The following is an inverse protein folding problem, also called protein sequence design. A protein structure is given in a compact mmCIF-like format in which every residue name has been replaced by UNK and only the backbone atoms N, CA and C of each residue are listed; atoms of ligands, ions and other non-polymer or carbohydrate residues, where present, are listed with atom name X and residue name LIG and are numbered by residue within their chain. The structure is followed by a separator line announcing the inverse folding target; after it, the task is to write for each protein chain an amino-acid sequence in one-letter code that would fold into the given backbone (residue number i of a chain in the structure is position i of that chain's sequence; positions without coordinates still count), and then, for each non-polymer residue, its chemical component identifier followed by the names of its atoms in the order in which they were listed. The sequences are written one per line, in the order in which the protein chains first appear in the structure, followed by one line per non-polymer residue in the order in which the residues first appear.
data_IF_849313790889
#
_entry.id   IF_849313790889
#
_cell.length_a   1.000
_cell.length_b   1.000
_cell.length_c   1.000
_cell.angle_alpha   90.00
_cell.angle_beta   90.00
_cell.angle_gamma   90.00
#
_symmetry.space_group_name_H-M   'P 1'
#
loop_
_entity.id
_entity.type
_entity.pdbx_description
1 polymer ?
#
# COMPACT_ATOMS: atom_id res chain seq x y z
N UNK A 1 -12.73 2.76 14.47
CA UNK A 1 -13.70 2.35 13.83
C UNK A 1 -15.13 2.83 15.14
N UNK A 2 -15.30 1.97 16.19
CA UNK A 2 -16.69 2.08 16.70
C UNK A 2 -16.36 3.73 17.57
N UNK A 3 -14.98 3.76 18.11
CA UNK A 3 -14.85 5.15 18.81
C UNK A 3 -15.48 6.23 18.20
N UNK A 4 -14.94 6.10 16.82
CA UNK A 4 -15.28 7.19 15.69
C UNK A 4 -17.16 7.15 15.45
N UNK A 5 -17.50 5.86 15.63
CA UNK A 5 -19.01 6.12 15.76
C UNK A 5 -19.91 6.95 16.84
N UNK A 6 -18.87 6.20 18.26
CA UNK A 6 -19.69 6.89 19.37
C UNK A 6 -18.93 8.56 19.33
N UNK A 7 -18.27 8.79 18.83
CA UNK A 7 -18.02 10.26 18.59
C UNK A 7 -18.46 11.17 17.36
N UNK A 8 -20.08 10.02 16.62
CA UNK A 8 -20.50 10.63 15.68
C UNK A 8 -20.62 9.98 14.28
N UNK A 9 -19.40 9.79 14.03
CA UNK A 9 -19.27 9.60 12.93
C UNK A 9 -19.88 8.47 11.91
N UNK A 10 -20.63 8.80 10.62
CA UNK A 10 -22.31 7.84 10.43
C UNK A 10 -21.60 7.81 8.98
N UNK A 11 -20.65 8.18 8.33
CA UNK A 11 -20.20 7.76 6.92
C UNK A 11 -18.23 7.46 7.07
N UNK A 12 -17.86 6.24 6.77
CA UNK A 12 -16.57 5.84 7.25
C UNK A 12 -16.35 5.13 5.57
N UNK A 13 -15.22 5.62 5.20
CA UNK A 13 -14.62 4.50 3.91
C UNK A 13 -13.25 4.41 4.54
N UNK A 14 -12.99 3.29 4.40
CA UNK A 14 -11.63 2.65 4.39
C UNK A 14 -10.90 1.72 3.61
N UNK A 15 -9.69 2.47 3.21
CA UNK A 15 -9.14 1.81 2.15
C UNK A 15 -8.00 1.11 3.14
N UNK A 16 -7.83 0.15 1.93
CA UNK A 16 -6.84 -1.13 1.70
C UNK A 16 -5.28 -0.42 1.74
N UNK A 17 -4.01 -1.18 1.67
CA UNK A 17 -3.07 -1.36 1.55
C UNK A 17 -3.06 -1.58 -0.40
N UNK A 18 -2.28 -0.71 -0.94
CA UNK A 18 -1.57 -0.86 -1.74
C UNK A 18 -0.86 -1.88 -2.03
N UNK A 19 0.20 -2.15 -3.08
CA UNK A 19 0.69 -2.72 -3.14
C UNK A 19 2.69 -2.07 -2.40
N UNK A 20 2.58 -2.47 -0.86
CA UNK A 20 3.59 -2.34 -0.17
C UNK A 20 4.71 -2.31 -0.57
N UNK A 21 5.05 -3.38 -1.04
CA UNK A 21 6.04 -4.17 -1.66
C UNK A 21 7.06 -3.45 -3.18
N UNK A 22 6.21 -2.57 -4.12
CA UNK A 22 6.83 -1.73 -4.75
C UNK A 22 7.59 -0.01 -4.21
N UNK A 23 7.13 -0.01 -3.22
CA UNK A 23 7.37 1.34 -2.49
C UNK A 23 9.08 1.65 -2.58
N UNK A 24 9.38 2.63 -3.52
CA UNK A 24 10.98 3.27 -3.67
C UNK A 24 11.78 2.38 -2.37
N UNK A 25 11.10 3.19 -1.18
CA UNK A 25 12.45 2.32 0.01
C UNK A 25 12.18 0.93 0.30
N UNK A 26 11.22 0.16 -0.43
CA UNK A 26 11.12 -1.25 0.15
C UNK A 26 11.75 -1.92 -0.99
N UNK A 27 11.82 -0.98 -2.42
CA UNK A 27 12.80 -1.44 -3.39
C UNK A 27 14.53 -1.96 -3.04
N UNK A 28 14.78 -0.28 -2.33
CA UNK A 28 15.96 -0.06 -1.81
C UNK A 28 16.78 -1.09 -0.49
N UNK A 29 15.48 -0.94 0.66
CA UNK A 29 15.77 -2.17 1.65
C UNK A 29 16.03 -3.71 0.88
N UNK A 30 15.69 -4.26 -0.31
CA UNK A 30 15.84 -5.31 -0.80
C UNK A 30 16.83 -5.74 -1.58
N UNK A 31 17.62 -4.60 -1.91
CA UNK A 31 18.53 -4.75 -3.27
C UNK A 31 17.94 -5.00 -4.30
N UNK A 32 16.75 -5.22 -4.59
CA UNK A 32 16.28 -4.81 -5.77
C UNK A 32 16.02 -4.04 -6.65
N UNK A 33 16.84 -3.52 -7.63
CA UNK A 33 16.86 -2.58 -8.52
C UNK A 33 15.26 -2.20 -9.36
N UNK A 34 14.76 -3.01 -9.50
CA UNK A 34 13.12 -2.86 -10.88
C UNK A 34 12.52 -3.78 -10.00
N UNK A 35 12.64 -5.34 -9.66
CA UNK A 35 11.55 -5.46 -9.29
C UNK A 35 10.15 -5.23 -8.37
N UNK A 36 9.17 -4.91 -8.49
CA UNK A 36 8.50 -5.08 -7.14
C UNK A 36 8.57 -6.40 -6.27
N UNK A 37 8.29 -6.38 -4.71
CA UNK A 37 8.92 -7.81 -4.20
C UNK A 37 8.13 -8.70 -4.92
N UNK A 38 8.71 -9.57 -6.23
CA UNK A 38 8.86 -10.81 -6.65
C UNK A 38 9.73 -11.81 -5.71
N UNK A 39 9.46 -13.01 -5.58
CA UNK A 39 9.91 -13.92 -4.05
C UNK A 39 10.98 -14.39 -5.29
N UNK A 40 12.31 -13.95 -5.94
CA UNK A 40 13.16 -14.89 -6.67
C UNK A 40 14.38 -15.26 -6.47
N UNK A 41 15.12 -14.77 -5.39
CA UNK A 41 16.42 -14.92 -4.84
C UNK A 41 16.35 -15.87 -3.53
N UNK A 42 16.58 -16.94 -4.75
CA UNK A 42 16.43 -18.48 -3.59
C UNK A 42 17.55 -18.79 -2.47
N UNK A 43 18.53 -18.15 -2.79
CA UNK A 43 19.94 -17.79 -1.59
C UNK A 43 19.75 -17.32 -0.85
N UNK A 44 18.69 -16.11 -0.28
CA UNK A 44 18.03 -15.50 0.76
C UNK A 44 16.78 -15.42 1.14
N UNK A 45 15.50 -15.98 0.71
CA UNK A 45 14.56 -16.23 0.82
C UNK A 45 14.00 -17.10 1.24
N UNK A 46 14.57 -17.33 2.59
CA UNK A 46 14.29 -18.20 3.88
C UNK A 46 13.46 -17.51 4.73
N UNK A 47 12.43 -16.25 4.96
CA UNK A 47 11.92 -16.04 5.72
C UNK A 47 11.03 -14.70 5.14
N UNK A 48 10.84 -13.47 4.26
CA UNK A 48 10.27 -12.53 3.68
C UNK A 48 9.26 -12.92 2.99
N UNK A 49 7.73 -13.11 3.73
CA UNK A 49 7.31 -13.33 2.83
C UNK A 49 6.75 -12.03 2.49
N UNK A 50 6.16 -11.90 0.57
CA UNK A 50 6.26 -10.76 0.17
C UNK A 50 5.43 -9.94 0.73
N UNK A 51 6.05 -8.51 0.75
CA UNK A 51 5.04 -7.39 1.93
C UNK A 51 3.80 -7.50 0.97
N UNK A 52 3.63 -7.81 -0.37
CA UNK A 52 2.34 -7.93 -1.45
C UNK A 52 1.42 -8.57 0.00
N UNK A 53 1.94 -9.54 -0.34
CA UNK A 53 1.29 -10.83 -0.22
C UNK A 53 0.89 -10.74 2.09
N UNK A 54 0.99 -9.75 2.22
CA UNK A 54 1.15 -9.13 3.49
C UNK A 54 -0.22 -8.28 3.27
N UNK A 55 0.42 -7.31 2.22
CA UNK A 55 -0.68 -6.39 2.54
C UNK A 55 -1.92 -6.78 1.82
N UNK A 56 -2.12 -7.75 0.97
CA UNK A 56 -3.37 -8.71 0.25
C UNK A 56 -3.78 -9.31 1.20
N UNK A 57 -3.37 -9.98 2.46
CA UNK A 57 -3.65 -10.24 3.58
C UNK A 57 -4.58 -9.89 4.53
N UNK A 58 -4.15 -8.42 4.59
CA UNK A 58 -4.42 -7.56 5.55
C UNK A 58 -5.83 -6.91 5.05
N UNK A 59 -5.92 -6.89 3.61
CA UNK A 59 -7.33 -6.07 2.97
C UNK A 59 -7.86 -7.33 2.94
N UNK A 60 -7.50 -8.47 2.58
CA UNK A 60 -9.13 -9.22 2.83
C UNK A 60 -9.46 -9.57 4.29
N UNK A 61 -8.37 -9.17 5.40
CA UNK A 61 -9.21 -9.46 6.68
C UNK A 61 -10.22 -8.02 7.13
N UNK A 62 -8.89 -6.44 6.79
CA UNK A 62 -10.01 -5.62 6.84
C UNK A 62 -11.19 -5.41 6.28
N UNK A 63 -11.24 -5.90 4.98
CA UNK A 63 -12.39 -5.75 4.39
C UNK A 63 -13.74 -6.74 5.32
N UNK A 64 -13.24 -8.00 5.86
CA UNK A 64 -14.12 -9.16 6.94
C UNK A 64 -14.61 -7.90 7.83
N UNK A 65 -13.88 -6.90 8.99
CA UNK A 65 -14.01 -6.35 9.80
C UNK A 65 -15.10 -5.43 9.79
N UNK A 66 -14.58 -4.30 8.11
CA UNK A 66 -15.72 -3.50 7.87
C UNK A 66 -16.97 -3.93 7.53
N UNK A 67 -17.42 -5.43 7.16
CA UNK A 67 -18.50 -5.70 6.53
C UNK A 67 -19.24 -6.01 7.61
N UNK A 68 -17.90 -6.54 8.99
CA UNK A 68 -18.91 -7.41 10.46
C UNK A 68 -19.50 -5.30 11.22
N UNK A 69 -18.91 -4.54 10.89
CA UNK A 69 -18.98 -3.15 11.69
C UNK A 69 -19.85 -2.56 10.57
N UNK A 70 -20.44 -2.46 9.75
CA UNK A 70 -21.41 -2.00 8.62
C UNK A 70 -22.85 -2.90 9.21
N UNK A 71 -22.29 -4.59 9.53
CA UNK A 71 -24.01 -5.00 10.03
C UNK A 71 -23.71 -4.63 12.08
N UNK A 72 -23.15 -4.28 12.74
CA UNK A 72 -23.67 -4.26 13.95
C UNK A 72 -23.33 -2.69 14.26
N UNK A 73 -23.21 -1.67 13.56
CA UNK A 73 -23.25 -0.45 14.06
C UNK A 73 -24.24 0.43 13.53
N UNK A 74 -25.44 0.73 13.96
CA UNK A 74 -26.76 1.38 13.42
C UNK A 74 -26.38 2.76 13.18
N UNK A 75 -27.37 3.10 12.15
CA UNK A 75 -27.31 4.32 11.77
C UNK A 75 -25.85 4.96 11.10
N UNK A 76 -25.46 3.39 10.83
CA UNK A 76 -23.66 4.33 9.74
C UNK A 76 -23.68 3.14 8.74
N UNK A 77 -22.46 4.01 8.09
CA UNK A 77 -22.18 3.24 6.60
C UNK A 77 -21.01 2.77 6.69
N UNK A 78 -20.63 1.93 6.41
CA UNK A 78 -19.25 1.15 6.47
C UNK A 78 -18.98 0.97 5.11
N UNK A 79 -17.46 1.44 4.29
CA UNK A 79 -17.26 0.34 3.28
C UNK A 79 -15.99 0.44 3.31
N UNK A 80 -15.39 -0.55 2.82
CA UNK A 80 -13.92 -0.63 2.48
C UNK A 80 -13.28 -0.76 0.81
N UNK A 81 -12.57 0.32 0.65
CA UNK A 81 -12.15 1.29 -0.66
C UNK A 81 -10.76 -0.14 -0.89
N UNK A 82 -10.95 -0.87 -1.90
CA UNK A 82 -9.93 -1.70 -2.41
C UNK A 82 -9.23 -0.61 -3.44
N UNK A 83 -7.82 -0.72 -2.77
CA UNK A 83 -7.05 0.50 -3.90
C UNK A 83 -5.60 -0.67 -4.60
N UNK A 84 -5.72 -1.67 -4.33
CA UNK A 84 -4.06 -2.18 -4.30
C UNK A 84 -4.26 -2.77 -6.17
N UNK A 85 -5.14 -3.11 -6.52
CA UNK A 85 -5.24 -3.59 -8.26
C UNK A 85 -5.19 -1.92 -8.79
N UNK A 86 -5.74 -0.94 -8.07
CA UNK A 86 -5.79 0.04 -9.27
C UNK A 86 -4.09 0.71 -8.94
N UNK A 87 -3.25 0.37 -7.75
CA UNK A 87 -1.85 1.25 -7.72
C UNK A 87 -1.26 -0.06 -8.29
N UNK A 88 -1.12 -0.82 -8.44
CA UNK A 88 -0.64 -2.19 -8.94
C UNK A 88 -1.01 -1.44 -10.95
N UNK A 89 -1.79 -1.25 -11.19
CA UNK A 89 -1.86 -0.88 -12.59
C UNK A 89 -1.31 -0.05 -13.24
N UNK A 90 -0.99 1.52 -12.14
CA UNK A 90 -0.17 2.54 -12.17
C UNK A 90 0.80 1.99 -12.56
N UNK A 91 1.15 1.16 -11.80
CA UNK A 91 3.28 0.53 -11.54
C UNK A 91 3.21 -0.30 -12.58
N UNK A 92 2.60 -1.13 -12.84
CA UNK A 92 2.60 -1.95 -14.53
C UNK A 92 2.65 -1.31 -15.42
N UNK A 93 1.71 -0.13 -15.47
CA UNK A 93 1.58 0.73 -16.82
C UNK A 93 1.36 2.18 -16.36
N UNK A 94 2.39 2.51 -16.55
CA UNK A 94 2.39 4.03 -15.63
C UNK A 94 2.22 4.85 -16.75
N UNK A 95 2.77 4.70 -18.36
CA UNK A 95 2.05 5.96 -19.12
C UNK A 95 0.88 5.20 -19.23
N UNK A 96 -0.19 4.49 -19.48
CA UNK A 96 -1.53 4.58 -19.78
C UNK A 96 -2.16 5.62 -18.61
N UNK A 97 -1.30 5.91 -17.70
CA UNK A 97 -2.17 6.67 -16.91
C UNK A 97 -1.44 8.25 -16.43
N UNK A 98 -0.03 8.52 -17.84
CA UNK A 98 -0.03 9.75 -17.80
C UNK A 98 1.55 10.14 -17.14
N UNK A 99 2.13 8.50 -16.62
CA UNK A 99 3.50 8.74 -15.63
C UNK A 99 4.68 8.15 -16.69
N UNK A 100 5.57 8.84 -16.84
CA UNK A 100 6.75 7.90 -17.31
C UNK A 100 8.06 7.06 -16.35
N UNK A 101 7.57 7.20 -15.02
CA UNK A 101 8.22 6.27 -13.97
C UNK A 101 7.30 6.04 -12.59
N UNK A 102 7.19 4.46 -12.51
CA UNK A 102 6.67 4.44 -11.42
C UNK A 102 7.91 3.77 -10.15
N UNK A 103 8.83 3.52 -10.60
CA UNK A 103 9.95 2.96 -9.78
C UNK A 103 11.00 3.83 -8.86
N UNK A 104 11.60 4.86 -9.76
CA UNK A 104 11.96 5.68 -8.52
C UNK A 104 11.29 6.65 -7.54
N UNK A 105 11.57 6.63 -6.69
CA UNK A 105 11.56 8.48 -5.80
C UNK A 105 11.78 9.26 -6.29
N UNK A 106 10.33 10.60 -6.77
CA UNK A 106 10.71 12.16 -6.91
C UNK A 106 11.44 12.66 -6.32
N UNK A 107 11.94 12.60 -4.65
CA UNK A 107 12.45 13.17 -3.80
C UNK A 107 13.74 12.30 -3.01
N UNK A 108 15.27 12.33 -3.13
CA UNK A 108 16.35 12.32 -2.38
C UNK A 108 16.73 12.28 -2.17
N UNK A 109 17.47 12.54 -0.48
CA UNK A 109 18.21 13.05 0.42
C UNK A 109 19.87 12.16 0.18
N UNK A 110 20.47 12.85 -0.72
CA UNK A 110 21.60 12.08 -0.99
C UNK A 110 21.92 11.65 -2.11
N UNK A 111 22.77 10.92 -2.06
CA UNK A 111 22.87 9.97 -3.33
C UNK A 111 22.00 8.71 -3.50
N UNK A 112 21.21 8.34 -2.78
CA UNK A 112 20.80 6.76 -2.78
C UNK A 112 19.46 6.62 -2.13
N UNK A 113 18.56 7.77 -1.01
CA UNK A 113 17.92 7.44 -0.11
C UNK A 113 16.79 8.10 -0.55
N UNK A 114 15.39 7.30 -0.69
CA UNK A 114 14.37 7.96 -0.97
C UNK A 114 13.49 8.76 0.32
N UNK A 115 13.34 10.16 0.00
CA UNK A 115 12.58 10.22 1.51
C UNK A 115 11.23 10.23 1.14
N UNK A 116 10.30 10.27 2.26
CA UNK A 116 8.89 10.08 2.31
C UNK A 116 8.04 11.67 2.29
N UNK A 117 9.08 12.91 2.13
CA UNK A 117 8.57 14.00 2.26
C UNK A 117 9.87 14.80 1.33
N UNK A 118 9.48 15.71 0.62
CA UNK A 118 10.06 16.45 -0.34
C UNK A 118 10.74 17.40 1.05
N UNK A 119 11.77 17.89 1.02
CA UNK A 119 12.14 19.06 1.45
C UNK A 119 13.44 19.48 1.05
N UNK A 120 13.72 20.81 1.09
CA UNK A 120 14.90 21.76 0.60
C UNK A 120 16.66 20.84 0.35
N UNK A 121 16.40 19.87 0.79
CA UNK A 121 17.66 18.92 1.41
C UNK A 121 17.91 17.75 0.22
N UNK A 122 16.38 17.83 -0.39
CA UNK A 122 16.30 16.77 -1.57
C UNK A 122 16.08 17.09 -2.95
#
# INVERSE_FOLDING_TARGET
LRLLHGLGARRVTFFGLGPMGCIPLQRLLQRSSTACQESTNKYFSKKKESTNKLALSFNKQAGAVIKQLAASLPNATFQFGDVYDYFQDIIDRPYMHGFNNSHAPCCTLGKVRPTLTCTPLS
#
